data_IF_389947896532
#
_entry.id   IF_389947896532
#
_cell.length_a   1.000
_cell.length_b   1.000
_cell.length_c   1.000
_cell.angle_alpha   90.00
_cell.angle_beta   90.00
_cell.angle_gamma   90.00
#
_symmetry.space_group_name_H-M   'P 1'
#
loop_
_entity.id
_entity.type
_entity.pdbx_description
1 polymer ?
#
# COMPACT_ATOMS: atom_id res chain seq x y z
N UNK A 1 -3.96 -15.73 -13.18
CA UNK A 1 -4.07 -15.94 -11.60
C UNK A 1 -4.73 -17.17 -11.35
N UNK A 2 -4.03 -18.30 -10.72
CA UNK A 2 -4.65 -19.27 -10.61
C UNK A 2 -6.01 -19.54 -9.67
N UNK A 3 -7.24 -20.37 -9.56
CA UNK A 3 -8.00 -20.49 -8.80
C UNK A 3 -7.78 -20.58 -7.26
N UNK A 4 -6.16 -21.17 -6.80
CA UNK A 4 -5.50 -21.56 -5.64
C UNK A 4 -5.17 -20.72 -4.98
N UNK A 5 -4.48 -20.03 -6.03
CA UNK A 5 -4.03 -18.71 -5.52
C UNK A 5 -4.95 -17.62 -5.33
N UNK A 6 -5.88 -17.35 -5.95
CA UNK A 6 -7.29 -16.90 -5.40
C UNK A 6 -7.66 -16.88 -4.20
N UNK A 7 -7.74 -17.97 -3.72
CA UNK A 7 -8.41 -18.44 -2.93
C UNK A 7 -7.66 -18.32 -1.50
N UNK A 8 -6.68 -18.63 -2.15
CA UNK A 8 -5.18 -17.86 -0.85
C UNK A 8 -5.38 -16.45 -0.04
N UNK A 9 -5.14 -15.71 -0.95
CA UNK A 9 -5.57 -14.58 -1.54
C UNK A 9 -7.06 -13.84 -0.05
N UNK A 10 -7.86 -14.71 -0.79
CA UNK A 10 -9.14 -14.82 -0.06
C UNK A 10 -9.04 -14.85 1.29
N UNK A 11 -8.78 -15.74 1.58
CA UNK A 11 -8.73 -16.33 3.12
C UNK A 11 -7.57 -15.65 3.73
N UNK A 12 -7.29 -14.70 3.42
CA UNK A 12 -6.10 -14.06 4.31
C UNK A 12 -7.14 -12.16 4.50
N UNK A 13 -7.58 -12.24 3.06
CA UNK A 13 -8.24 -10.83 3.38
C UNK A 13 -9.60 -11.19 4.36
N UNK A 14 -9.94 -12.56 4.43
CA UNK A 14 -11.42 -12.98 5.47
C UNK A 14 -10.56 -12.20 6.74
N UNK A 15 -9.51 -12.77 7.09
CA UNK A 15 -9.24 -12.76 8.36
C UNK A 15 -9.09 -11.28 8.40
N UNK A 16 -8.70 -9.96 8.07
CA UNK A 16 -8.65 -8.96 8.32
C UNK A 16 -9.46 -8.03 8.30
N UNK A 17 -10.87 -8.44 7.51
CA UNK A 17 -12.42 -7.78 7.04
C UNK A 17 -12.95 -7.78 8.28
N UNK A 18 -12.98 -8.23 9.44
CA UNK A 18 -14.32 -7.84 10.38
C UNK A 18 -13.48 -6.98 11.05
N UNK A 19 -12.13 -6.75 11.54
CA UNK A 19 -11.44 -5.88 12.38
C UNK A 19 -11.73 -4.51 11.94
N UNK A 20 -11.29 -4.15 10.24
CA UNK A 20 -11.39 -3.40 9.72
C UNK A 20 -13.05 -2.74 9.52
N UNK A 21 -13.81 -3.83 9.30
CA UNK A 21 -15.13 -3.04 9.57
C UNK A 21 -15.79 -2.82 11.13
N UNK A 22 -15.41 -3.09 12.09
CA UNK A 22 -15.66 -2.71 13.57
C UNK A 22 -14.97 -1.55 13.47
N UNK A 23 -13.85 -1.15 13.22
CA UNK A 23 -13.40 0.18 12.95
C UNK A 23 -13.75 1.78 12.57
N UNK A 24 -14.41 0.93 10.70
CA UNK A 24 -14.98 1.83 10.10
C UNK A 24 -16.22 2.25 10.65
N UNK A 25 -17.08 0.99 11.34
CA UNK A 25 -18.37 1.77 11.67
C UNK A 25 -18.29 2.58 13.00
N UNK A 26 -17.46 2.91 14.18
CA UNK A 26 -16.68 3.50 14.91
C UNK A 26 -16.35 4.74 14.27
N UNK A 27 -16.34 5.02 13.32
CA UNK A 27 -15.73 6.37 12.84
C UNK A 27 -17.15 7.33 12.68
N UNK A 28 -16.80 8.77 13.02
CA UNK A 28 -17.52 9.84 12.55
C UNK A 28 -17.17 10.21 11.22
N UNK A 29 -18.10 11.40 10.75
CA UNK A 29 -17.89 11.50 9.56
C UNK A 29 -17.04 12.66 9.31
N UNK A 30 -16.86 13.67 10.54
CA UNK A 30 -15.41 14.24 10.86
C UNK A 30 -13.95 13.27 10.71
N UNK A 31 -14.01 12.37 11.68
CA UNK A 31 -12.64 11.05 11.34
C UNK A 31 -12.74 11.02 9.80
N UNK A 32 -13.58 10.77 8.81
CA UNK A 32 -13.59 10.77 7.80
C UNK A 32 -12.95 11.68 6.70
N UNK A 33 -13.23 12.54 7.13
CA UNK A 33 -12.44 13.53 6.47
C UNK A 33 -11.05 13.75 7.13
N UNK A 34 -10.55 13.93 7.93
CA UNK A 34 -9.60 14.23 8.63
C UNK A 34 -9.00 12.78 8.24
N UNK A 35 -9.12 11.88 8.38
CA UNK A 35 -8.05 10.58 7.33
C UNK A 35 -7.96 11.00 5.68
N UNK A 36 -8.71 11.52 5.26
CA UNK A 36 -8.49 11.89 3.59
C UNK A 36 -7.61 12.84 3.81
N UNK A 37 -7.69 14.07 4.74
CA UNK A 37 -6.61 14.95 4.74
C UNK A 37 -5.37 14.75 5.02
N UNK A 38 -5.38 13.93 5.54
CA UNK A 38 -4.17 13.28 6.74
C UNK A 38 -3.34 12.54 5.33
N UNK A 39 -4.07 11.78 4.48
CA UNK A 39 -3.37 11.23 3.42
C UNK A 39 -3.10 11.87 2.08
N UNK A 40 -3.60 12.71 1.61
CA UNK A 40 -3.45 14.20 0.86
C UNK A 40 -1.94 14.75 1.11
N UNK A 41 -2.03 14.92 2.21
CA UNK A 41 -0.91 15.69 2.70
C UNK A 41 0.03 15.01 2.40
N UNK A 42 0.16 13.63 2.93
CA UNK A 42 1.54 12.58 3.22
C UNK A 42 1.52 12.36 1.83
N UNK A 43 0.65 12.11 0.39
CA UNK A 43 1.13 12.52 -1.16
C UNK A 43 1.88 13.81 -0.96
N UNK A 44 1.34 15.09 -0.75
CA UNK A 44 2.57 15.78 -0.87
C UNK A 44 3.72 16.20 -0.09
N UNK A 45 4.01 15.80 0.73
CA UNK A 45 5.55 15.33 1.99
C UNK A 45 6.31 14.34 0.82
N UNK A 46 5.42 13.57 0.21
CA UNK A 46 6.49 12.20 -0.71
C UNK A 46 6.99 13.01 -2.28
N UNK A 47 6.00 13.88 -2.64
CA UNK A 47 6.31 14.43 -3.70
C UNK A 47 8.61 14.87 -3.66
N UNK A 48 8.67 15.14 -3.03
CA UNK A 48 10.09 15.82 -2.73
C UNK A 48 10.84 14.62 -2.52
N UNK A 49 10.19 13.75 -2.00
CA UNK A 49 11.24 12.05 -1.41
C UNK A 49 11.04 11.45 -2.90
N UNK A 50 10.12 11.32 -3.61
CA UNK A 50 10.43 10.73 -4.80
C UNK A 50 11.19 11.34 -5.89
N UNK A 51 11.32 12.64 -5.87
CA UNK A 51 11.75 13.51 -6.82
C UNK A 51 12.89 13.16 -6.74
N UNK A 52 13.63 13.69 -5.36
CA UNK A 52 14.66 13.31 -5.02
C UNK A 52 15.61 11.81 -5.10
N UNK A 53 14.92 10.71 -4.83
CA UNK A 53 15.27 9.50 -4.83
C UNK A 53 15.68 8.73 -6.14
N UNK A 54 16.91 8.48 -6.67
CA UNK A 54 17.22 7.65 -7.31
C UNK A 54 16.72 6.01 -7.57
N UNK A 55 15.61 5.60 -6.17
CA UNK A 55 15.63 4.18 -6.37
C UNK A 55 14.21 4.01 -6.41
N UNK A 56 13.97 3.39 -7.45
CA UNK A 56 11.98 2.65 -7.54
C UNK A 56 11.56 2.62 -6.17
N UNK A 57 10.04 3.36 -6.27
CA UNK A 57 9.39 3.74 -5.64
C UNK A 57 8.10 3.78 -5.49
N UNK A 58 6.89 3.03 -5.23
CA UNK A 58 5.42 3.83 -5.24
C UNK A 58 4.87 3.36 -3.76
N UNK A 59 3.46 4.15 -3.33
CA UNK A 59 2.59 4.51 -2.58
C UNK A 59 1.42 3.71 -3.34
N UNK A 60 0.89 2.84 -2.47
CA UNK A 60 0.03 2.51 -3.14
C UNK A 60 -1.14 2.47 -1.40
N UNK A 61 -2.65 2.51 -1.76
CA UNK A 61 -3.62 2.05 -0.32
C UNK A 61 -3.50 0.55 -0.32
N UNK A 62 -3.71 0.42 0.74
CA UNK A 62 -4.19 -0.89 1.33
C UNK A 62 -5.56 -1.62 0.32
N UNK A 63 -6.31 -0.90 -0.81
CA UNK A 63 -6.69 -1.11 -1.43
C UNK A 63 -6.42 -1.95 -2.95
N UNK A 64 -5.08 -1.82 -2.96
CA UNK A 64 -4.09 -2.23 -4.06
C UNK A 64 -4.02 -0.65 -4.87
N UNK A 65 -4.77 0.14 -5.07
CA UNK A 65 -4.56 1.03 -6.24
C UNK A 65 -3.01 2.04 -5.73
N UNK A 66 -2.57 2.41 -6.48
CA UNK A 66 -1.51 2.99 -6.68
C UNK A 66 -2.02 4.84 -6.86
N UNK A 67 -0.97 5.59 -5.78
CA UNK A 67 -1.40 6.78 -5.50
C UNK A 67 -0.63 7.69 -5.83
N UNK A 68 0.91 7.07 -5.87
CA UNK A 68 2.10 7.80 -6.07
C UNK A 68 3.12 6.94 -6.60
N UNK A 69 3.76 7.09 -8.37
CA UNK A 69 4.83 6.26 -8.18
C UNK A 69 6.33 7.63 -8.68
N UNK A 70 7.42 6.79 -8.64
CA UNK A 70 8.32 7.60 -9.30
C UNK A 70 9.08 7.31 -10.26
N UNK A 71 9.87 7.88 -11.68
CA UNK A 71 9.68 7.72 -12.55
C UNK A 71 10.65 6.76 -13.05
N UNK A 72 11.15 6.32 -12.28
CA UNK A 72 11.86 5.04 -12.28
C UNK A 72 11.35 3.44 -11.75
N UNK A 73 10.39 3.46 -11.48
CA UNK A 73 9.01 2.54 -10.63
C UNK A 73 8.74 2.19 -12.19
N UNK A 74 8.46 3.82 -12.79
CA UNK A 74 7.66 3.66 -13.78
C UNK A 74 8.29 3.19 -14.90
N UNK A 75 9.59 3.36 -15.01
CA UNK A 75 10.13 2.54 -16.21
C UNK A 75 10.75 1.37 -15.73
N UNK A 76 10.90 0.72 -14.37
CA UNK A 76 11.14 -0.51 -13.64
C UNK A 76 9.93 -1.42 -14.33
N UNK A 77 8.22 -0.88 -14.58
CA UNK A 77 7.55 -1.94 -14.69
C UNK A 77 7.10 -1.39 -16.52
N UNK A 78 7.50 -0.63 -17.05
CA UNK A 78 7.32 -0.24 -18.01
C UNK A 78 6.01 0.66 -18.40
N UNK A 79 5.55 1.41 -17.53
CA UNK A 79 3.55 2.28 -17.30
C UNK A 79 4.23 3.42 -17.30
N UNK A 80 3.63 3.94 -18.51
CA UNK A 80 3.00 5.52 -18.11
C UNK A 80 3.12 6.27 -16.63
N UNK A 81 3.70 7.44 -16.33
CA UNK A 81 4.43 7.56 -14.80
C UNK A 81 2.73 8.35 -14.55
N UNK A 82 1.68 8.42 -15.09
CA UNK A 82 0.48 9.06 -15.21
C UNK A 82 -0.37 7.50 -14.60
N UNK A 83 -0.13 6.32 -14.97
CA UNK A 83 -0.87 5.47 -14.62
C UNK A 83 -0.55 4.96 -12.88
N UNK A 84 0.81 5.89 -12.61
CA UNK A 84 1.00 5.15 -11.35
C UNK A 84 0.58 6.23 -10.36
N UNK A 85 -0.70 6.70 -10.36
CA UNK A 85 -1.63 8.32 -10.08
C UNK A 85 -3.00 7.67 -9.63
N UNK A 86 -3.31 8.75 -8.66
CA UNK A 86 -5.05 8.68 -9.02
C UNK A 86 -5.42 7.08 -8.59
N UNK A 87 -4.99 5.79 -8.21
CA UNK A 87 -5.40 4.86 -8.30
C UNK A 87 -5.99 3.89 -9.27
N UNK A 88 -5.40 4.52 -10.99
CA UNK A 88 -5.31 4.08 -12.03
C UNK A 88 -5.26 2.64 -11.98
N UNK A 89 -3.95 2.18 -11.93
CA UNK A 89 -3.26 0.90 -11.25
C UNK A 89 -3.37 0.16 -9.88
N UNK A 90 -3.47 -1.11 -9.49
CA UNK A 90 -3.64 -1.29 -8.34
C UNK A 90 -1.78 -2.53 -8.75
N UNK A 91 -1.49 -2.51 -7.63
CA UNK A 91 0.23 -3.04 -7.52
C UNK A 91 -0.26 -4.54 -7.52
N UNK A 92 -0.72 -5.54 -7.39
CA UNK A 92 -1.18 -6.81 -7.72
C UNK A 92 -1.13 -7.25 -9.26
N UNK A 93 -1.72 -6.28 -10.13
CA UNK A 93 -1.92 -6.15 -11.65
C UNK A 93 -0.33 -6.25 -11.92
N UNK A 94 0.60 -5.93 -11.30
CA UNK A 94 2.15 -5.57 -11.51
C UNK A 94 2.97 -6.47 -11.09
N UNK A 95 1.92 -7.39 -10.10
CA UNK A 95 2.78 -8.51 -9.45
C UNK A 95 2.86 -9.88 -9.79
N UNK A 96 3.92 -10.67 -10.22
CA UNK A 96 3.83 -12.28 -10.72
C UNK A 96 2.65 -12.64 -9.08
N UNK A 97 2.34 -13.77 -10.17
CA UNK A 97 1.02 -14.73 -8.96
C UNK A 97 1.57 -14.70 -8.08
N UNK A 98 2.74 -15.20 -8.05
CA UNK A 98 3.51 -15.95 -6.32
C UNK A 98 4.23 -14.88 -5.63
N UNK A 99 4.07 -13.65 -5.94
CA UNK A 99 4.54 -12.29 -5.53
C UNK A 99 3.36 -11.95 -4.66
N UNK A 100 2.05 -11.96 -5.49
CA UNK A 100 1.12 -11.11 -5.19
C UNK A 100 0.90 -11.90 -3.63
N UNK A 101 0.71 -13.22 -3.74
CA UNK A 101 0.08 -14.59 -2.98
C UNK A 101 1.15 -13.89 -1.71
N UNK A 102 2.70 -13.88 -1.87
CA UNK A 102 3.60 -13.54 -0.96
C UNK A 102 3.24 -12.01 0.25
N UNK A 103 2.71 -10.82 -0.90
CA UNK A 103 2.44 -10.32 -0.48
C UNK A 103 1.71 -10.24 0.53
N UNK A 104 0.43 -10.76 0.46
CA UNK A 104 -0.74 -10.71 1.33
C UNK A 104 -0.54 -11.40 2.36
N UNK A 105 -0.39 -12.72 2.60
CA UNK A 105 0.15 -13.47 3.64
C UNK A 105 1.12 -12.48 4.68
N UNK A 106 2.34 -12.04 4.14
CA UNK A 106 2.72 -10.71 5.01
C UNK A 106 2.05 -9.85 5.33
N UNK A 107 1.22 -9.17 4.59
CA UNK A 107 0.35 -8.40 4.98
C UNK A 107 -0.60 -8.54 6.22
N UNK A 108 -1.39 -10.01 6.00
CA UNK A 108 -1.90 -10.29 6.69
C UNK A 108 -1.70 -10.60 8.36
N UNK A 109 -0.30 -10.76 8.42
CA UNK A 109 0.78 -11.05 9.53
C UNK A 109 0.72 -9.82 10.29
N UNK A 110 0.95 -8.51 9.71
CA UNK A 110 1.83 -7.30 9.75
C UNK A 110 0.18 -6.37 9.95
N UNK A 111 -0.28 -6.40 9.49
CA UNK A 111 -1.76 -5.90 9.69
C UNK A 111 -1.87 -4.80 11.08
N UNK A 112 -2.25 -5.70 12.03
CA UNK A 112 -2.74 -5.78 13.36
C UNK A 112 -1.67 -6.14 14.05
N UNK A 113 -0.41 -6.40 14.11
CA UNK A 113 0.66 -6.26 14.96
C UNK A 113 1.19 -4.63 15.60
N UNK A 114 1.10 -4.55 16.81
CA UNK A 114 1.77 -2.68 16.95
C UNK A 114 3.17 -3.10 17.11
N UNK A 115 4.19 -3.93 17.01
CA UNK A 115 5.24 -3.84 17.09
C UNK A 115 5.95 -4.21 15.96
N UNK A 116 5.37 -4.82 14.42
CA UNK A 116 6.25 -4.64 12.94
C UNK A 116 5.58 -3.23 12.64
N UNK A 117 6.58 -2.44 12.33
CA UNK A 117 6.26 -1.48 11.09
C UNK A 117 6.37 -1.80 9.69
N UNK A 118 7.46 -2.09 9.38
CA UNK A 118 7.69 -2.67 8.42
C UNK A 118 7.97 -4.19 7.62
N UNK A 119 7.84 -4.62 6.47
CA UNK A 119 8.22 -6.04 6.60
C UNK A 119 8.86 -5.97 4.67
N UNK A 120 10.41 -6.25 4.79
CA UNK A 120 11.17 -6.59 3.76
C UNK A 120 10.43 -7.96 3.20
N UNK A 121 10.06 -7.61 1.83
CA UNK A 121 9.96 -8.76 0.73
C UNK A 121 10.77 -8.93 -0.56
N UNK A 122 10.85 -9.95 -1.18
CA UNK A 122 11.13 -10.03 -2.57
C UNK A 122 10.05 -9.94 -3.47
N UNK A 123 10.16 -9.59 -4.74
CA UNK A 123 8.59 -9.35 -5.29
C UNK A 123 9.40 -9.03 -6.97
N UNK A 124 8.34 -10.31 -7.49
CA UNK A 124 8.54 -10.27 -8.70
C UNK A 124 7.48 -9.82 -9.53
N UNK A 125 8.10 -8.56 -10.22
CA UNK A 125 7.32 -7.49 -10.97
C UNK A 125 7.21 -8.24 -12.27
N UNK A 126 5.59 -7.79 -13.18
CA UNK A 126 5.80 -8.03 -14.63
C UNK A 126 5.17 -6.59 -15.67
N UNK A 127 5.59 -6.93 -16.89
CA UNK A 127 5.16 -5.59 -17.45
C UNK A 127 3.29 -5.92 -17.16
N UNK A 128 2.55 -4.75 -17.06
CA UNK A 128 0.99 -5.37 -17.56
C UNK A 128 1.34 -5.18 -19.38
N UNK A 129 1.55 -5.20 -20.03
CA UNK A 129 1.72 -4.87 -21.68
C UNK A 129 2.12 -6.73 -21.71
N UNK A 130 1.15 -7.64 -22.60
CA UNK A 130 1.57 -8.89 -22.58
C UNK A 130 1.94 -8.75 -24.38
N UNK A 131 2.47 -7.90 -24.71
CA UNK A 131 3.52 -7.35 -26.03
C UNK A 131 4.87 -7.36 -25.62
N UNK A 132 4.73 -7.03 -24.60
CA UNK A 132 6.39 -6.63 -24.36
C UNK A 132 6.89 -7.93 -23.77
N UNK A 133 6.99 -8.95 -24.32
CA UNK A 133 8.05 -10.27 -23.56
C UNK A 133 8.92 -9.89 -22.79
N UNK A 134 9.43 -10.53 -21.94
CA UNK A 134 10.90 -10.65 -21.46
C UNK A 134 11.92 -10.02 -20.19
N UNK A 135 10.72 -9.56 -18.72
CA UNK A 135 11.33 -8.96 -18.23
C UNK A 135 10.53 -9.04 -17.13
N UNK A 136 10.67 -10.22 -16.58
CA UNK A 136 10.51 -10.65 -15.15
C UNK A 136 11.82 -10.15 -13.93
N UNK A 137 11.56 -8.71 -13.67
CA UNK A 137 12.51 -8.31 -12.60
C UNK A 137 12.22 -8.33 -11.32
N UNK A 138 13.40 -9.06 -10.71
CA UNK A 138 12.99 -9.07 -8.99
C UNK A 138 13.30 -7.94 -8.42
N UNK A 139 12.44 -7.31 -7.89
CA UNK A 139 12.82 -6.00 -7.21
C UNK A 139 12.22 -6.38 -5.32
N UNK A 140 13.28 -5.66 -4.72
CA UNK A 140 12.87 -5.82 -3.22
C UNK A 140 11.82 -4.83 -3.04
N UNK A 141 10.48 -4.99 -2.63
CA UNK A 141 9.62 -4.85 -1.89
C UNK A 141 9.82 -4.39 -0.30
N UNK A 142 9.67 -3.20 -0.02
CA UNK A 142 9.26 -2.48 1.41
C UNK A 142 8.31 -2.32 1.78
N UNK A 143 7.53 -3.14 2.47
CA UNK A 143 6.20 -2.99 3.07
C UNK A 143 6.20 -2.43 3.96
N UNK A 144 6.08 -0.50 3.59
CA UNK A 144 5.99 -0.22 5.09
C UNK A 144 4.54 0.07 5.41
N UNK A 145 4.12 0.05 6.83
CA UNK A 145 3.14 1.00 7.39
C UNK A 145 3.41 2.28 7.79
N UNK A 146 2.84 2.80 7.41
CA UNK A 146 2.48 4.53 7.54
C UNK A 146 2.19 4.42 9.18
N UNK A 147 3.40 5.25 9.72
CA UNK A 147 3.29 5.82 11.57
C UNK A 147 2.31 7.00 11.35
N UNK A 148 1.24 6.82 11.84
CA UNK A 148 0.22 7.83 11.99
C UNK A 148 0.85 8.50 13.42
N UNK A 149 2.06 8.81 13.47
CA UNK A 149 2.33 9.52 14.60
C UNK A 149 2.51 10.67 14.49
N UNK A 150 2.92 11.73 13.30
CA UNK A 150 3.01 12.87 13.60
C UNK A 150 1.91 13.85 13.68
N UNK A 151 0.71 13.74 13.23
CA UNK A 151 -0.87 15.00 13.12
C UNK A 151 -0.89 15.20 14.73
N UNK A 152 -0.86 14.45 15.40
CA UNK A 152 -1.34 13.94 16.73
C UNK A 152 -0.91 15.64 18.04
N UNK A 153 0.23 15.84 17.92
CA UNK A 153 1.03 16.85 18.66
C UNK A 153 1.11 18.33 18.46
N UNK A 154 -0.45 18.73 18.13
CA UNK A 154 -0.73 19.88 18.15
C UNK A 154 -2.47 20.13 18.77
N UNK A 155 -2.92 19.51 18.33
CA UNK A 155 -4.36 19.54 18.71
C UNK A 155 -5.47 19.21 19.34
N UNK A 156 -5.34 18.38 20.12
CA UNK A 156 -6.72 17.69 21.50
C UNK A 156 -5.57 16.80 22.82
N UNK A 157 -5.75 17.80 23.57
CA UNK A 157 -5.84 17.28 25.11
C UNK A 157 -6.28 15.98 25.45
N UNK A 158 -6.15 15.01 26.50
CA UNK A 158 -6.52 14.55 27.28
C UNK A 158 -7.42 13.17 26.90
N UNK A 159 -7.80 12.59 25.70
CA UNK A 159 -8.33 11.35 25.29
C UNK A 159 -7.11 10.37 24.90
N UNK A 160 -6.80 9.59 25.13
CA UNK A 160 -6.07 7.99 24.42
C UNK A 160 -7.08 7.72 24.11
N UNK A 161 -7.45 7.43 22.67
CA UNK A 161 -8.06 6.46 21.03
C UNK A 161 -6.91 5.64 21.02
N UNK A 162 -7.53 4.18 20.92
CA UNK A 162 -6.32 3.60 19.97
C UNK A 162 -6.10 4.22 18.88
N UNK A 163 -4.62 3.86 18.59
CA UNK A 163 -4.18 4.77 17.46
C UNK A 163 -4.98 4.10 16.05
N UNK A 164 -5.91 5.08 15.01
CA UNK A 164 -6.49 4.73 14.17
C UNK A 164 -5.17 4.48 13.18
N UNK A 165 -4.75 3.08 12.73
CA UNK A 165 -3.66 2.56 11.64
C UNK A 165 -4.98 2.32 10.29
N UNK A 166 -4.97 3.26 10.10
CA UNK A 166 -5.53 3.54 8.24
C UNK A 166 -4.04 2.83 7.54
N UNK A 167 -3.31 1.80 7.51
CA UNK A 167 -2.03 1.64 7.12
C UNK A 167 -2.84 1.90 5.68
N UNK A 168 -1.30 2.49 5.29
CA UNK A 168 -0.95 2.44 3.58
C UNK A 168 -1.31 1.51 2.99
#
# INVERSE_FOLDING_TARGET
MSNISRQRILNVMGTFRPAFRNVAQSLTDIDLVLVEEAFERLLLDYDRVFSSMGIPACLWRRTGEIYKGNKEFAALVNVPLEMLREGRLCIYELMAEESAVNYWEKYGNIAFDAGQKAVLTSCLLKNPDPDTMLSSTSSIVQLAKAPFKRAQRGLFGGTTYPPIRFGI
#
